data_IF_320630451495
#
_entry.id   IF_320630451495
#
_cell.length_a   1.000
_cell.length_b   1.000
_cell.length_c   1.000
_cell.angle_alpha   90.00
_cell.angle_beta   90.00
_cell.angle_gamma   90.00
#
_symmetry.space_group_name_H-M   'P 1'
#
loop_
_entity.id
_entity.type
_entity.pdbx_description
1 polymer ?
#
# COMPACT_ATOMS: atom_id res chain seq x y z
N UNK A 1 19.87 1.72 6.90
CA UNK A 1 18.66 2.54 6.25
C UNK A 1 17.64 2.48 7.58
N UNK A 2 16.72 3.37 7.77
CA UNK A 2 15.71 3.79 8.61
C UNK A 2 14.30 4.07 7.71
N UNK A 3 13.43 2.76 7.68
CA UNK A 3 11.87 3.12 6.58
C UNK A 3 11.06 2.73 7.21
N UNK A 4 10.05 3.94 7.12
CA UNK A 4 9.07 4.20 8.02
C UNK A 4 7.77 3.81 6.57
N UNK A 5 6.46 3.56 7.17
CA UNK A 5 5.42 3.06 6.72
C UNK A 5 4.15 4.12 7.16
N UNK A 6 3.60 4.57 6.46
CA UNK A 6 2.49 5.60 6.68
C UNK A 6 1.13 4.81 5.70
N UNK A 7 -0.10 4.72 6.45
CA UNK A 7 -1.23 4.06 6.33
C UNK A 7 -2.61 4.53 6.71
N UNK A 8 -3.70 4.69 5.92
CA UNK A 8 -4.68 5.09 6.35
C UNK A 8 -5.79 3.70 6.87
N UNK A 9 -6.28 3.52 7.67
CA UNK A 9 -7.11 2.21 7.70
C UNK A 9 -8.34 2.00 8.12
N UNK A 10 -9.15 1.37 7.66
CA UNK A 10 -10.99 1.64 8.01
C UNK A 10 -11.30 -0.26 7.87
N UNK A 11 -11.73 -0.69 9.38
CA UNK A 11 -12.34 -1.66 9.56
C UNK A 11 -10.99 -2.90 8.46
N UNK A 12 -10.10 -3.23 9.23
CA UNK A 12 -8.98 -3.84 8.71
C UNK A 12 -8.67 -5.15 10.10
N UNK A 13 -9.36 -5.47 10.98
CA UNK A 13 -8.76 -6.12 11.97
C UNK A 13 -8.68 -7.24 11.94
N UNK A 14 -9.54 -8.03 10.54
CA UNK A 14 -8.75 -9.71 9.34
C UNK A 14 -7.28 -9.50 9.23
N UNK A 15 -6.72 -8.33 8.77
CA UNK A 15 -5.90 -8.26 7.73
C UNK A 15 -4.77 -7.44 8.43
N UNK A 16 -4.83 -6.58 9.05
CA UNK A 16 -3.70 -6.04 9.39
C UNK A 16 -2.89 -6.40 10.52
N UNK A 17 -2.72 -7.72 10.78
CA UNK A 17 -1.39 -8.17 11.09
C UNK A 17 -0.53 -8.43 10.36
N UNK A 18 -1.05 -9.24 9.50
CA UNK A 18 -0.76 -9.64 8.22
C UNK A 18 0.43 -8.83 7.79
N UNK A 19 -0.25 -7.74 6.88
CA UNK A 19 0.31 -6.70 6.44
C UNK A 19 0.88 -5.84 7.19
N UNK A 20 1.37 -6.14 8.77
CA UNK A 20 2.47 -4.96 9.84
C UNK A 20 3.20 -6.00 9.47
N UNK A 21 2.93 -7.32 9.47
CA UNK A 21 3.78 -8.69 9.89
C UNK A 21 5.06 -8.47 8.40
N UNK A 22 4.22 -8.15 7.26
CA UNK A 22 4.45 -8.67 6.06
C UNK A 22 6.26 -7.31 6.00
N UNK A 23 5.20 -6.16 6.22
CA UNK A 23 6.10 -5.02 6.00
C UNK A 23 7.58 -5.05 6.90
N UNK A 24 7.12 -5.37 7.91
CA UNK A 24 8.67 -5.92 8.66
C UNK A 24 9.25 -6.64 8.71
N UNK A 25 8.76 -7.52 7.98
CA UNK A 25 9.94 -8.23 7.31
C UNK A 25 10.86 -7.97 5.91
N UNK A 26 9.79 -7.24 5.19
CA UNK A 26 11.53 -6.70 4.56
C UNK A 26 11.60 -5.23 4.67
N UNK A 27 11.41 -5.04 5.79
CA UNK A 27 12.56 -4.17 6.27
C UNK A 27 12.09 -2.82 6.99
N UNK A 28 10.70 -2.45 7.00
CA UNK A 28 10.20 -1.24 7.55
C UNK A 28 9.79 -1.72 8.97
N UNK A 29 10.76 -0.20 9.65
CA UNK A 29 10.61 -0.65 11.04
C UNK A 29 9.87 0.59 11.76
N UNK A 30 9.58 1.73 11.34
CA UNK A 30 8.31 2.40 11.88
C UNK A 30 6.87 2.54 11.53
N UNK A 31 5.89 2.34 11.97
CA UNK A 31 4.78 2.25 11.30
C UNK A 31 3.95 3.55 12.00
N UNK A 32 3.16 4.40 10.97
CA UNK A 32 2.15 5.75 10.91
C UNK A 32 1.13 5.28 10.74
N UNK A 33 0.09 4.36 11.90
CA UNK A 33 -1.43 4.23 11.01
C UNK A 33 -2.19 5.34 11.54
N UNK A 34 -2.98 5.38 10.73
CA UNK A 34 -4.56 6.79 10.37
C UNK A 34 -5.63 5.57 10.63
N UNK A 35 -6.18 5.49 11.86
CA UNK A 35 -7.95 4.55 12.04
C UNK A 35 -8.72 5.82 11.86
N UNK A 36 -9.36 5.80 10.45
CA UNK A 36 -10.39 6.41 9.86
C UNK A 36 -11.88 5.78 10.37
N UNK A 37 -12.54 6.28 11.26
CA UNK A 37 -13.93 5.65 11.24
C UNK A 37 -14.13 4.43 11.36
N UNK A 38 -13.03 3.29 12.05
CA UNK A 38 -13.16 2.11 12.54
C UNK A 38 -14.65 1.73 13.22
N UNK A 39 -15.00 0.49 12.94
CA UNK A 39 -16.73 0.40 13.41
C UNK A 39 -16.07 -1.40 14.16
N UNK A 40 -14.82 -1.99 13.74
CA UNK A 40 -14.51 -3.13 13.90
C UNK A 40 -12.88 -2.99 15.12
N UNK A 41 -12.63 -4.13 15.54
CA UNK A 41 -11.76 -4.33 16.41
C UNK A 41 -9.98 -3.78 15.98
N UNK A 42 -9.90 -3.36 14.90
CA UNK A 42 -8.35 -2.89 14.07
C UNK A 42 -7.42 -2.10 15.00
N UNK A 43 -8.23 -0.99 15.65
CA UNK A 43 -7.43 -0.40 17.10
C UNK A 43 -6.81 -1.32 17.96
N UNK A 44 -7.37 -2.25 18.23
CA UNK A 44 -7.27 -3.17 19.73
C UNK A 44 -6.15 -4.46 19.15
N UNK A 45 -6.07 -4.69 17.96
CA UNK A 45 -5.59 -5.43 17.25
C UNK A 45 -4.06 -4.74 17.08
N UNK A 46 -4.27 -3.62 16.86
CA UNK A 46 -2.63 -2.52 16.68
C UNK A 46 -2.56 -2.18 17.82
N UNK A 47 -3.12 -2.24 18.66
CA UNK A 47 -2.60 -2.06 20.17
C UNK A 47 -1.68 -3.03 20.39
N UNK A 48 -2.53 -4.30 20.09
CA UNK A 48 -1.30 -5.46 20.62
C UNK A 48 -0.51 -5.77 19.93
N UNK A 49 -0.11 -5.32 18.50
CA UNK A 49 0.91 -5.54 17.93
C UNK A 49 2.42 -4.17 18.75
N UNK A 50 1.85 -3.25 19.00
CA UNK A 50 3.04 -2.37 19.84
C UNK A 50 3.84 -3.10 20.85
N UNK A 51 3.75 -4.07 21.41
CA UNK A 51 4.72 -4.91 22.13
C UNK A 51 5.82 -5.40 21.55
N UNK A 52 5.54 -5.92 19.93
CA UNK A 52 6.40 -6.42 18.26
C UNK A 52 7.33 -5.34 17.71
N UNK A 53 6.13 -4.24 17.36
CA UNK A 53 6.68 -3.28 16.71
C UNK A 53 6.58 -1.90 16.92
N UNK A 54 7.55 -1.32 16.52
CA UNK A 54 7.59 0.19 16.82
C UNK A 54 5.97 1.06 15.52
N UNK A 55 4.88 0.75 16.13
CA UNK A 55 3.68 1.28 15.49
C UNK A 55 2.64 2.71 16.62
N UNK A 56 2.59 3.73 15.67
CA UNK A 56 2.00 4.77 16.16
C UNK A 56 0.82 4.91 15.31
N UNK A 57 -0.28 4.44 16.35
CA UNK A 57 -1.64 4.81 15.83
C UNK A 57 -2.02 6.10 15.98
N UNK A 58 -3.09 6.76 15.22
CA UNK A 58 -3.91 8.17 15.45
C UNK A 58 -5.24 7.66 14.85
N UNK A 59 -5.98 8.29 16.02
CA UNK A 59 -7.76 7.71 15.24
C UNK A 59 -8.14 9.76 14.54
N UNK A 60 -8.43 9.37 13.63
CA UNK A 60 -9.27 10.40 12.75
C UNK A 60 -10.34 10.01 12.11
N UNK A 61 -11.67 10.44 13.28
CA UNK A 61 -12.85 10.48 13.07
C UNK A 61 -13.36 11.41 12.69
N UNK A 62 -13.73 11.34 11.34
CA UNK A 62 -14.65 12.74 10.99
C UNK A 62 -15.11 12.24 9.79
N UNK A 63 -16.07 13.19 9.14
CA UNK A 63 -16.48 13.70 7.58
C UNK A 63 -15.93 13.28 6.56
N UNK A 64 -15.01 13.21 6.43
CA UNK A 64 -14.11 13.53 4.96
C UNK A 64 -14.04 12.37 4.00
N UNK A 65 -14.27 13.06 3.20
CA UNK A 65 -14.30 12.06 2.05
C UNK A 65 -12.88 11.76 1.44
N UNK A 66 -11.79 12.36 1.94
CA UNK A 66 -10.03 11.90 1.68
C UNK A 66 -9.36 12.28 2.66
N UNK A 67 -9.43 10.73 3.29
CA UNK A 67 -8.84 10.26 5.25
C UNK A 67 -6.96 10.79 4.68
N UNK A 68 -6.78 10.37 3.65
CA UNK A 68 -5.33 10.14 3.38
C UNK A 68 -4.42 11.65 3.07
N UNK A 69 -5.37 12.43 2.76
CA UNK A 69 -4.88 13.66 2.30
C UNK A 69 -4.45 14.15 3.80
N UNK A 70 -5.34 14.58 4.98
CA UNK A 70 -4.45 15.08 6.40
C UNK A 70 -3.55 14.03 6.71
N UNK A 71 -3.95 12.76 6.84
CA UNK A 71 -3.37 11.89 7.46
C UNK A 71 -1.55 11.96 6.72
N UNK A 72 -1.73 11.75 5.20
CA UNK A 72 -0.32 11.75 4.86
C UNK A 72 0.41 12.98 4.27
N UNK A 73 -0.34 14.30 4.58
CA UNK A 73 0.23 15.71 5.10
C UNK A 73 0.75 15.66 6.50
N UNK A 74 0.13 15.45 7.16
CA UNK A 74 0.51 15.10 9.09
C UNK A 74 1.43 14.51 8.92
N UNK A 75 1.74 12.74 8.47
CA UNK A 75 3.04 11.96 8.30
C UNK A 75 4.18 12.64 7.72
N UNK A 76 4.18 13.52 6.77
CA UNK A 76 5.11 14.20 6.23
C UNK A 76 5.83 15.51 7.22
N UNK A 77 5.03 16.10 7.96
CA UNK A 77 5.11 17.19 8.65
C UNK A 77 5.90 16.80 9.87
N UNK A 78 5.33 15.99 10.52
CA UNK A 78 5.89 15.17 11.61
C UNK A 78 6.90 14.34 11.61
N UNK A 79 6.90 12.93 11.04
CA UNK A 79 7.83 11.99 10.75
C UNK A 79 8.68 11.54 9.67
N UNK A 80 8.56 12.42 8.98
CA UNK A 80 9.36 12.24 7.48
C UNK A 80 10.74 12.46 7.86
N UNK A 81 10.81 13.13 9.04
CA UNK A 81 12.42 13.73 9.48
C UNK A 81 13.09 12.35 10.19
N UNK A 82 12.47 11.73 10.52
CA UNK A 82 12.55 10.14 11.37
C UNK A 82 12.87 9.32 10.64
N UNK A 83 13.40 9.21 9.38
CA UNK A 83 13.21 7.93 8.51
C UNK A 83 14.19 8.33 7.42
N UNK A 84 14.56 7.17 6.51
CA UNK A 84 15.55 7.33 5.33
C UNK A 84 14.70 7.80 4.44
N UNK A 85 13.55 6.78 4.42
CA UNK A 85 12.65 6.47 3.24
C UNK A 85 11.14 6.38 4.16
N UNK A 86 10.22 6.81 3.58
CA UNK A 86 8.68 6.92 3.81
C UNK A 86 7.82 6.27 2.75
N UNK A 87 7.26 4.88 3.24
CA UNK A 87 6.74 4.80 1.94
C UNK A 87 5.06 4.81 2.53
N UNK A 88 4.04 5.49 1.50
CA UNK A 88 2.73 5.91 1.14
C UNK A 88 1.79 4.93 0.89
N UNK A 89 1.12 3.72 1.12
CA UNK A 89 0.60 2.58 0.64
C UNK A 89 -0.90 2.57 1.39
N UNK A 90 -1.91 1.78 0.78
CA UNK A 90 -3.36 1.47 1.65
C UNK A 90 -3.00 -0.21 2.27
N UNK A 91 -4.22 -0.77 2.81
CA UNK A 91 -3.66 -1.69 3.74
C UNK A 91 -4.32 -2.79 2.86
N UNK A 92 -4.59 -2.32 1.58
CA UNK A 92 -4.95 -3.82 0.78
C UNK A 92 -3.14 -4.09 -0.26
N UNK A 93 -2.49 -2.78 0.05
CA UNK A 93 -1.24 -2.92 -0.87
C UNK A 93 -0.35 -3.83 -0.27
N UNK A 94 0.51 -4.33 -0.66
CA UNK A 94 2.07 -5.09 -0.31
C UNK A 94 3.02 -4.56 -1.50
N UNK A 95 3.59 -3.95 -0.92
CA UNK A 95 4.64 -3.26 -1.46
C UNK A 95 6.22 -4.28 -0.90
N UNK A 96 6.63 -4.80 -2.17
CA UNK A 96 8.02 -5.39 -1.80
C UNK A 96 9.20 -5.33 -2.89
N UNK A 97 10.78 -5.25 -2.77
CA UNK A 97 11.67 -5.80 -3.68
C UNK A 97 11.61 -7.18 -4.43
N UNK A 98 11.74 -6.84 -5.65
CA UNK A 98 11.25 -7.87 -6.56
C UNK A 98 12.91 -8.70 -6.71
N UNK A 99 13.85 -8.44 -6.36
CA UNK A 99 14.95 -9.07 -6.46
C UNK A 99 15.41 -9.22 -5.27
N UNK A 100 15.39 -8.31 -4.68
CA UNK A 100 16.42 -8.32 -3.04
C UNK A 100 15.79 -8.86 -2.21
N UNK A 101 16.04 -9.33 -0.91
CA UNK A 101 15.23 -9.51 0.26
C UNK A 101 14.60 -8.73 0.82
N UNK A 102 15.24 -7.40 1.18
CA UNK A 102 14.99 -6.27 1.92
C UNK A 102 14.91 -5.07 0.84
N UNK A 103 13.61 -4.25 1.37
CA UNK A 103 13.32 -3.10 0.80
C UNK A 103 14.65 -2.37 1.38
N UNK A 104 15.79 -2.21 2.52
CA UNK A 104 16.87 -1.22 2.30
C UNK A 104 18.17 -2.01 1.31
N UNK A 105 18.36 -2.56 0.69
CA UNK A 105 19.19 -3.04 -0.23
C UNK A 105 18.72 -2.53 -1.83
N UNK A 106 17.11 -2.60 -1.95
CA UNK A 106 16.76 -2.06 -3.09
C UNK A 106 16.85 -0.38 -3.39
N UNK A 107 16.70 -0.16 -2.06
CA UNK A 107 16.49 1.39 -1.60
C UNK A 107 17.67 2.15 -2.13
N UNK A 108 18.87 1.42 -1.35
CA UNK A 108 20.31 1.84 -1.81
C UNK A 108 20.67 1.98 -3.36
N UNK A 109 20.06 1.53 -3.75
CA UNK A 109 20.44 1.82 -5.74
C UNK A 109 20.05 3.28 -5.53
N UNK A 110 19.67 3.87 -5.64
CA UNK A 110 18.95 5.10 -5.38
C UNK A 110 19.54 6.01 -4.40
N UNK A 111 20.69 5.66 -3.23
CA UNK A 111 21.30 6.47 -2.80
C UNK A 111 21.92 7.58 -3.19
N UNK A 112 22.65 7.72 -4.20
CA UNK A 112 23.06 8.61 -5.47
C UNK A 112 22.69 9.15 -6.19
N UNK A 113 21.16 8.77 -6.69
CA UNK A 113 20.15 9.59 -7.92
C UNK A 113 19.35 10.92 -7.28
N UNK A 114 19.50 11.95 -7.99
CA UNK A 114 18.83 12.89 -7.64
C UNK A 114 17.55 13.20 -7.89
N UNK A 115 16.51 12.93 -6.57
CA UNK A 115 15.17 12.83 -6.64
C UNK A 115 14.75 12.34 -5.28
N UNK A 116 13.47 12.93 -4.91
CA UNK A 116 13.07 13.44 -3.96
C UNK A 116 12.15 11.61 -3.38
N UNK A 117 11.33 11.22 -4.34
CA UNK A 117 10.69 10.13 -4.32
C UNK A 117 10.70 9.28 -5.43
N UNK A 118 10.07 8.14 -5.16
CA UNK A 118 9.91 6.70 -5.74
C UNK A 118 8.92 6.23 -6.17
N UNK A 119 8.10 6.31 -7.65
CA UNK A 119 6.70 5.87 -7.45
C UNK A 119 6.62 4.50 -8.61
N UNK A 120 6.26 3.51 -7.74
CA UNK A 120 6.25 1.66 -7.60
C UNK A 120 4.88 1.73 -7.88
N UNK A 121 4.57 0.89 -9.08
CA UNK A 121 3.98 0.53 -9.99
C UNK A 121 3.11 -0.34 -9.08
N UNK A 122 1.66 -0.26 -9.36
CA UNK A 122 0.43 -1.80 -9.06
C UNK A 122 0.57 -2.59 -9.81
N UNK A 123 0.72 -3.76 -9.28
CA UNK A 123 0.13 -4.98 -9.62
C UNK A 123 -0.88 -5.50 -9.10
N UNK A 124 -2.43 -5.17 -10.15
CA UNK A 124 -3.54 -5.56 -9.49
C UNK A 124 -4.03 -6.79 -9.77
N UNK A 125 -4.32 -7.10 -8.38
CA UNK A 125 -5.23 -8.90 -8.22
C UNK A 125 -6.61 -9.13 -8.16
N UNK A 126 -6.86 -9.99 -9.13
CA UNK A 126 -8.60 -10.32 -8.71
C UNK A 126 -8.67 -11.49 -7.43
N UNK A 127 -9.88 -11.51 -7.63
CA UNK A 127 -10.15 -12.14 -5.98
C UNK A 127 -9.72 -14.17 -5.72
N UNK A 128 -9.42 -14.18 -7.38
CA UNK A 128 -8.69 -15.67 -7.39
C UNK A 128 -9.91 -17.08 -7.28
N UNK A 129 -11.26 -16.34 -8.11
CA UNK A 129 -12.58 -17.34 -7.76
C UNK A 129 -12.79 -17.24 -6.16
N UNK A 130 -12.56 -16.94 -5.67
CA UNK A 130 -13.18 -16.59 -4.03
C UNK A 130 -14.58 -16.28 -3.98
N UNK A 131 -15.72 -16.79 -3.51
CA UNK A 131 -16.96 -15.83 -3.10
C UNK A 131 -16.76 -15.62 -1.79
N UNK A 132 -16.77 -16.48 -1.40
CA UNK A 132 -16.22 -16.52 0.62
C UNK A 132 -15.00 -16.20 0.49
N UNK A 133 -14.65 -15.10 1.89
CA UNK A 133 -13.27 -14.62 2.35
C UNK A 133 -12.40 -16.47 2.53
N UNK A 134 -11.10 -16.51 2.21
CA UNK A 134 -10.49 -17.52 2.50
C UNK A 134 -9.54 -17.71 4.07
N UNK A 135 -9.86 -18.67 4.39
CA UNK A 135 -9.14 -18.74 5.62
C UNK A 135 -7.46 -18.61 4.97
N UNK A 136 -6.14 -17.55 6.10
CA UNK A 136 -5.16 -17.74 5.63
C UNK A 136 -4.39 -16.19 5.07
N UNK A 137 -3.41 -16.56 4.60
CA UNK A 137 -2.45 -14.98 4.34
C UNK A 137 -3.45 -14.77 3.12
N UNK A 138 -3.27 -13.31 2.70
CA UNK A 138 -4.35 -12.95 1.88
C UNK A 138 -2.48 -13.06 0.47
N UNK A 139 -1.66 -12.87 0.57
CA UNK A 139 -0.65 -13.31 -0.19
C UNK A 139 -0.30 -14.52 -0.79
N UNK A 140 -0.87 -15.49 0.12
CA UNK A 140 -1.16 -16.78 -0.15
C UNK A 140 -2.27 -17.37 -0.45
N UNK A 141 -3.44 -16.48 -0.91
CA UNK A 141 -4.43 -17.17 -1.67
C UNK A 141 -4.73 -16.55 -2.55
N UNK A 142 -4.81 -15.07 -2.79
CA UNK A 142 -4.66 -14.54 -4.38
C UNK A 142 -3.50 -14.12 -4.99
N UNK A 143 -3.56 -15.05 -5.50
CA UNK A 143 -2.26 -15.79 -6.64
C UNK A 143 -2.96 -15.23 -7.88
N UNK A 144 -4.12 -14.94 -8.31
CA UNK A 144 -3.96 -14.22 -10.17
C UNK A 144 -4.68 -13.15 -10.12
N UNK A 145 -3.72 -12.42 -10.93
CA UNK A 145 -3.81 -11.19 -11.27
C UNK A 145 -4.30 -10.56 -12.94
N UNK A 146 -4.09 -8.89 -13.14
CA UNK A 146 -3.71 -8.82 -14.06
C UNK A 146 -2.96 -8.71 -15.50
N UNK A 147 -3.02 -8.81 -16.45
CA UNK A 147 -1.73 -8.84 -17.31
C UNK A 147 -0.85 -7.85 -17.27
N UNK A 148 0.48 -7.57 -17.33
CA UNK A 148 1.28 -6.50 -16.90
C UNK A 148 0.63 -5.51 -17.96
N UNK A 149 0.33 -5.41 -18.73
CA UNK A 149 -0.12 -4.02 -19.83
C UNK A 149 -1.70 -3.62 -19.59
N UNK A 150 -2.28 -4.58 -17.91
CA UNK A 150 -3.35 -3.56 -17.55
C UNK A 150 -3.31 -2.35 -17.01
N UNK A 151 -4.45 -1.15 -17.69
CA UNK A 151 -4.52 0.31 -17.55
C UNK A 151 -4.32 1.08 -16.09
N UNK A 152 -4.87 -0.04 -15.12
CA UNK A 152 -4.74 0.35 -13.40
C UNK A 152 -3.05 -0.07 -13.15
N UNK A 153 -2.46 -0.92 -13.57
CA UNK A 153 -1.21 -1.54 -13.16
C UNK A 153 -0.28 -0.04 -13.42
N UNK A 154 -1.04 0.77 -14.01
CA UNK A 154 0.27 2.26 -14.10
C UNK A 154 -0.10 3.76 -13.09
N UNK A 155 -1.02 2.36 -12.18
CA UNK A 155 -0.72 3.83 -10.60
C UNK A 155 0.50 3.39 -9.99
N UNK A 156 1.19 4.41 -9.17
CA UNK A 156 1.74 4.11 -8.61
C UNK A 156 1.43 4.37 -6.95
N UNK A 157 2.53 3.88 -6.01
CA UNK A 157 2.53 4.66 -4.64
C UNK A 157 3.88 5.06 -4.38
N UNK A 158 3.79 5.93 -3.66
CA UNK A 158 5.36 6.80 -3.43
C UNK A 158 6.19 6.26 -1.95
N UNK A 159 7.25 6.32 -2.41
CA UNK A 159 7.97 5.87 -1.25
C UNK A 159 8.80 7.36 -1.72
N UNK A 160 9.12 8.17 -0.20
CA UNK A 160 9.24 9.79 -0.16
C UNK A 160 10.84 9.61 0.79
N UNK A 161 12.09 10.06 0.16
CA UNK A 161 12.93 10.06 1.10
C UNK A 161 12.69 11.21 2.03
N UNK A 162 13.43 10.74 3.10
CA UNK A 162 13.27 11.73 4.37
C UNK A 162 13.99 12.47 4.51
N UNK A 163 13.59 13.62 5.34
CA UNK A 163 14.59 14.42 5.97
C UNK A 163 14.54 15.74 5.17
N UNK A 164 13.78 15.14 3.98
CA UNK A 164 13.19 16.67 3.13
C UNK A 164 11.96 17.62 3.42
N UNK A 165 12.09 18.88 3.15
CA UNK A 165 11.58 19.91 3.39
C UNK A 165 10.24 19.85 2.38
N UNK A 166 9.26 20.75 2.62
CA UNK A 166 8.85 21.08 1.16
C UNK A 166 7.89 20.01 0.16
N UNK A 167 7.55 18.75 1.02
CA UNK A 167 6.99 17.55 0.57
C UNK A 167 5.63 17.46 1.40
N UNK A 168 4.64 17.87 -0.01
CA UNK A 168 2.99 18.05 0.04
C UNK A 168 2.98 16.88 -0.98
N UNK A 169 1.47 16.57 -0.08
CA UNK A 169 0.24 15.24 -0.83
C UNK A 169 -0.46 15.91 -1.85
N UNK A 170 -0.88 15.37 -3.02
CA UNK A 170 -1.17 15.95 -3.80
C UNK A 170 -2.35 14.86 -4.12
N UNK A 171 -2.44 13.43 -4.06
CA UNK A 171 -3.50 12.75 -4.12
C UNK A 171 -2.73 11.28 -3.05
N UNK A 172 -3.75 10.41 -3.60
CA UNK A 172 -3.29 9.10 -2.21
C UNK A 172 -2.25 8.23 -2.98
N UNK A 173 -1.31 8.64 -3.82
CA UNK A 173 -0.22 8.29 -4.99
C UNK A 173 1.12 9.04 -5.22
N UNK A 174 0.29 10.01 -5.05
CA UNK A 174 1.43 11.46 -5.39
C UNK A 174 1.67 12.22 -4.44
N UNK A 175 3.09 12.83 -4.38
CA UNK A 175 3.51 14.02 -3.65
C UNK A 175 4.35 15.12 -4.65
N UNK A 176 3.51 16.53 -4.34
CA UNK A 176 4.80 17.69 -4.87
C UNK A 176 6.33 17.25 -3.76
N UNK A 177 7.06 17.48 -4.50
CA UNK A 177 8.59 17.69 -3.58
C UNK A 177 9.77 17.65 -4.25
N UNK A 178 10.78 18.20 -3.90
CA UNK A 178 11.67 19.40 -4.27
C UNK A 178 12.08 18.62 -5.72
N UNK A 179 12.86 17.43 -5.56
CA UNK A 179 13.33 17.26 -6.53
C UNK A 179 12.68 15.92 -7.30
N UNK A 180 11.26 15.81 -7.47
CA UNK A 180 10.41 15.55 -8.03
C UNK A 180 10.46 13.79 -7.52
N UNK A 181 9.25 13.08 -8.23
CA UNK A 181 9.15 11.98 -8.15
C UNK A 181 9.65 10.65 -9.59
N UNK A 182 10.02 9.88 -9.29
CA UNK A 182 10.60 9.10 -10.79
C UNK A 182 10.00 7.61 -10.06
N UNK A 183 10.11 7.01 -11.48
CA UNK A 183 10.05 5.48 -10.93
C UNK A 183 11.41 4.49 -11.34
N UNK A 184 11.32 3.82 -11.49
CA UNK A 184 13.17 2.59 -10.94
C UNK A 184 13.50 2.75 -12.14
N UNK A 185 13.06 3.37 -13.37
CA UNK A 185 13.78 3.27 -14.28
C UNK A 185 13.98 4.99 -14.85
N UNK A 186 14.47 5.74 -13.60
CA UNK A 186 14.11 7.24 -13.73
C UNK A 186 13.97 8.33 -14.38
N UNK A 187 12.33 7.22 -15.04
CA UNK A 187 11.44 8.60 -15.63
C UNK A 187 10.87 9.01 -14.95
N UNK A 188 10.43 10.21 -14.78
CA UNK A 188 9.72 11.41 -14.25
C UNK A 188 8.20 11.34 -14.35
N UNK A 189 7.70 11.29 -12.77
CA UNK A 189 6.29 10.99 -12.90
C UNK A 189 5.42 11.71 -12.84
N UNK A 190 4.28 12.13 -13.92
CA UNK A 190 3.55 13.40 -13.50
C UNK A 190 2.02 12.88 -13.77
N UNK A 191 1.15 13.89 -13.43
CA UNK A 191 0.48 13.13 -13.73
C UNK A 191 -0.85 12.71 -12.41
N UNK A 192 -0.87 13.26 -11.04
CA UNK A 192 -1.86 12.52 -10.38
C UNK A 192 -1.81 10.88 -9.66
N UNK A 193 -0.62 10.32 -10.29
CA UNK A 193 -0.51 8.33 -9.78
C UNK A 193 -0.52 7.72 -10.98
N UNK A 194 -1.22 8.46 -11.87
CA UNK A 194 -1.74 7.57 -13.22
C UNK A 194 -0.30 8.08 -14.14
N UNK A 195 0.12 7.10 -14.04
CA UNK A 195 1.48 7.29 -15.00
C UNK A 195 1.02 7.03 -16.58
N UNK A 196 1.82 7.73 -17.75
CA UNK A 196 2.06 7.74 -19.28
C UNK A 196 2.91 6.38 -19.48
N UNK A 197 3.20 6.04 -18.60
CA UNK A 197 4.07 4.92 -18.96
C UNK A 197 3.79 3.46 -18.75
N UNK A 198 4.26 2.45 -19.34
CA UNK A 198 4.02 1.01 -19.33
C UNK A 198 5.23 0.73 -17.50
N UNK A 199 3.89 -0.22 -17.20
CA UNK A 199 4.62 -0.54 -15.82
C UNK A 199 5.83 -1.17 -15.64
N UNK A 200 7.13 -1.20 -14.86
CA UNK A 200 8.23 -1.93 -14.73
C UNK A 200 7.73 -2.48 -13.59
N UNK A 201 8.89 -3.80 -13.12
CA UNK A 201 8.91 -4.57 -12.01
C UNK A 201 10.35 -5.14 -11.98
N UNK A 202 11.11 -4.44 -11.97
CA UNK A 202 12.29 -4.71 -11.88
C UNK A 202 13.60 -4.92 -10.72
N UNK A 203 12.72 -3.59 -10.03
CA UNK A 203 13.04 -3.90 -8.74
C UNK A 203 11.77 -3.67 -7.17
N UNK A 204 11.32 -3.27 -7.93
CA UNK A 204 9.81 -3.07 -7.38
C UNK A 204 8.76 -3.45 -7.28
N UNK A 205 7.95 -3.83 -6.78
CA UNK A 205 6.51 -4.07 -6.92
C UNK A 205 5.37 -3.45 -5.27
N UNK A 206 4.49 -3.26 -5.93
CA UNK A 206 2.88 -3.15 -5.12
C UNK A 206 1.99 -4.27 -5.73
N UNK A 207 1.20 -4.93 -5.13
CA UNK A 207 0.51 -6.31 -5.56
C UNK A 207 -0.71 -5.70 -4.52
N UNK A 208 -1.52 -5.08 -5.09
CA UNK A 208 -2.90 -4.53 -4.90
C UNK A 208 -4.10 -5.65 -5.07
N UNK A 209 -4.31 -6.07 -3.62
CA UNK A 209 -5.41 -7.12 -3.83
C UNK A 209 -6.80 -6.32 -3.65
N UNK A 210 -7.35 -5.70 -4.53
CA UNK A 210 -8.18 -4.67 -4.67
C UNK A 210 -9.66 -5.19 -4.15
N UNK A 211 -9.92 -6.01 -4.64
CA UNK A 211 -11.39 -6.97 -4.52
C UNK A 211 -11.65 -7.85 -3.52
N UNK A 212 -10.06 -8.80 -3.15
CA UNK A 212 -9.98 -10.17 -2.49
C UNK A 212 -11.46 -10.90 -2.42
N UNK A 213 -11.88 -11.18 -2.10
CA UNK A 213 -13.51 -12.21 -2.10
C UNK A 213 -14.39 -11.35 -2.59
N UNK A 214 -15.37 -11.89 -3.35
CA UNK A 214 -16.38 -11.96 -3.34
C UNK A 214 -17.44 -11.19 -2.34
N UNK A 215 -17.04 -11.85 -1.48
CA UNK A 215 -17.61 -11.16 -0.12
C UNK A 215 -17.21 -10.30 0.57
N UNK A 216 -15.81 -9.85 0.09
CA UNK A 216 -15.11 -9.18 1.08
C UNK A 216 -15.44 -7.49 0.04
N UNK A 217 -15.36 -7.30 -0.74
CA UNK A 217 -16.11 -7.08 -2.08
C UNK A 217 -17.29 -6.07 -1.73
N UNK A 218 -18.50 -7.16 -1.65
CA UNK A 218 -19.81 -6.28 -1.20
C UNK A 218 -20.08 -5.93 -0.27
N UNK A 219 -18.67 -6.17 1.11
CA UNK A 219 -19.41 -5.61 2.30
C UNK A 219 -18.27 -4.44 2.16
N UNK A 220 -16.62 -4.42 1.78
CA UNK A 220 -15.79 -3.00 2.13
C UNK A 220 -15.62 -2.59 0.94
N UNK A 221 -16.11 -2.82 -0.11
CA UNK A 221 -15.68 -1.69 -1.45
C UNK A 221 -16.79 -1.83 -2.18
N UNK A 222 -17.90 -2.19 -2.27
CA UNK A 222 -19.65 -1.85 -3.25
C UNK A 222 -19.88 -0.71 -2.12
N UNK A 223 -20.16 -0.33 -1.12
CA UNK A 223 -20.78 0.54 -0.34
C UNK A 223 -19.77 1.11 -0.35
N UNK A 224 -18.56 2.33 -0.92
CA UNK A 224 -17.52 3.39 -0.70
C UNK A 224 -18.22 4.46 -0.81
N UNK A 225 -17.88 4.74 0.84
CA UNK A 225 -18.48 5.69 1.49
C UNK A 225 -17.16 7.10 0.61
N UNK A 226 -16.06 6.46 0.34
CA UNK A 226 -15.05 7.52 0.07
C UNK A 226 -14.62 7.57 -1.32
N UNK A 227 -14.31 8.46 -2.08
CA UNK A 227 -13.89 8.70 -3.21
C UNK A 227 -12.36 9.24 -3.02
N UNK A 228 -11.65 9.31 -4.14
CA UNK A 228 -10.45 9.24 -4.28
C UNK A 228 -10.37 10.75 -4.68
N UNK A 229 -11.50 11.34 -5.07
CA UNK A 229 -11.72 12.37 -6.10
C UNK A 229 -12.43 13.38 -5.33
N UNK A 230 -12.29 14.72 -4.98
CA UNK A 230 -12.79 15.68 -4.80
C UNK A 230 -14.19 15.47 -4.76
N UNK A 231 -15.54 14.76 -3.68
CA UNK A 231 -16.96 14.96 -3.01
C UNK A 231 -17.91 13.88 -4.09
N UNK A 232 -17.40 13.24 -4.96
CA UNK A 232 -17.66 11.96 -5.86
C UNK A 232 -18.18 10.64 -4.86
N UNK A 233 -18.86 10.54 -4.30
CA UNK A 233 -19.40 8.91 -3.96
C UNK A 233 -19.64 8.42 -4.85
N UNK A 234 -19.28 7.57 -5.55
CA UNK A 234 -19.63 6.40 -5.82
C UNK A 234 -20.14 4.92 -5.76
N UNK A 235 -21.07 4.31 -5.93
CA UNK A 235 -20.93 3.22 -5.23
C UNK A 235 -20.37 1.82 -6.53
N UNK A 236 -19.07 1.34 -5.96
CA UNK A 236 -18.93 0.63 -6.91
C UNK A 236 -19.98 -0.60 -7.45
N UNK A 237 -20.11 -0.48 -9.07
CA UNK A 237 -21.50 -1.24 -9.71
C UNK A 237 -20.98 -2.85 -9.61
N UNK A 238 -21.53 -3.70 -10.07
CA UNK A 238 -21.06 -4.91 -10.80
C UNK A 238 -20.44 -5.18 -12.03
N UNK A 239 -20.08 -4.17 -12.83
CA UNK A 239 -19.64 -3.76 -14.15
C UNK A 239 -17.91 -3.01 -13.61
N UNK A 240 -17.99 -2.39 -12.55
CA UNK A 240 -16.45 -1.97 -11.74
C UNK A 240 -16.02 -3.28 -11.41
N UNK A 241 -17.49 -4.06 -10.46
CA UNK A 241 -16.24 -5.53 -10.09
C UNK A 241 -15.69 -6.59 -11.06
N UNK A 242 -16.36 -6.53 -12.42
CA UNK A 242 -16.06 -7.45 -14.01
C UNK A 242 -14.73 -7.08 -14.27
N UNK A 243 -14.48 -5.25 -14.37
CA UNK A 243 -13.24 -4.83 -14.55
C UNK A 243 -11.93 -5.15 -14.02
N UNK A 244 -12.11 -5.31 -12.73
CA UNK A 244 -10.90 -4.90 -12.03
C UNK A 244 -10.91 -6.98 -11.32
N UNK A 245 -12.20 -7.75 -11.83
CA UNK A 245 -11.50 -8.80 -11.04
C UNK A 245 -10.75 -9.55 -12.23
N UNK A 246 -9.88 -9.19 -12.14
CA UNK A 246 -8.42 -10.07 -13.29
C UNK A 246 -7.78 -11.03 -12.75
N UNK A 247 -8.30 -12.40 -13.46
CA UNK A 247 -7.61 -13.20 -13.14
C UNK A 247 -6.50 -13.88 -14.05
N UNK A 248 -6.53 -13.40 -15.03
CA UNK A 248 -5.51 -13.42 -16.02
C UNK A 248 -4.18 -14.33 -15.96
N UNK A 249 -3.30 -14.08 -15.11
CA UNK A 249 -2.31 -14.56 -14.89
C UNK A 249 -1.81 -15.22 -13.19
N UNK A 250 -1.58 -16.47 -13.12
CA UNK A 250 -0.52 -17.02 -12.32
C UNK A 250 0.59 -16.27 -11.89
N UNK A 251 0.42 -15.85 -10.32
CA UNK A 251 1.57 -14.87 -9.78
C UNK A 251 1.94 -15.61 -8.55
N UNK A 252 3.38 -15.89 -8.37
CA UNK A 252 4.17 -16.66 -7.35
C UNK A 252 5.17 -15.85 -6.84
N UNK A 253 4.75 -14.19 -6.89
CA UNK A 253 6.13 -13.68 -6.82
C UNK A 253 6.31 -13.49 -4.94
N UNK A 254 5.01 -13.59 -4.29
CA UNK A 254 4.80 -13.78 -3.09
C UNK A 254 5.51 -15.14 -2.40
N UNK A 255 5.49 -16.31 -2.81
CA UNK A 255 5.87 -17.52 -2.40
C UNK A 255 7.02 -17.62 -1.32
N UNK A 256 8.24 -16.62 -1.74
CA UNK A 256 8.96 -16.73 -0.86
C UNK A 256 8.89 -15.88 0.75
N UNK A 257 8.20 -15.17 0.82
CA UNK A 257 7.68 -13.96 1.56
C UNK A 257 6.66 -15.60 2.74
N UNK A 258 5.70 -16.08 1.99
CA UNK A 258 4.70 -17.20 3.19
C UNK A 258 5.37 -17.60 4.01
N UNK A 259 6.71 -18.39 4.31
CA UNK A 259 7.12 -18.99 5.37
C UNK A 259 7.54 -18.59 6.23
N UNK A 260 8.63 -17.44 6.13
CA UNK A 260 8.96 -16.29 6.89
C UNK A 260 7.83 -15.62 7.07
N UNK A 261 6.62 -15.03 6.40
CA UNK A 261 6.13 -14.31 7.46
C UNK A 261 4.63 -15.02 8.21
N UNK A 262 4.62 -16.60 8.45
CA UNK A 262 3.80 -17.46 9.32
C UNK A 262 5.29 -17.67 10.41
N UNK A 263 6.25 -17.78 9.92
CA UNK A 263 7.13 -17.82 11.21
C UNK A 263 7.16 -16.54 12.48
N UNK A 264 6.95 -14.97 11.73
CA UNK A 264 6.84 -14.12 12.42
C UNK A 264 5.14 -14.37 13.17
N UNK A 265 4.47 -14.43 12.40
CA UNK A 265 2.96 -14.18 12.89
C UNK A 265 2.99 -15.41 13.85
N UNK A 266 3.34 -16.49 13.87
CA UNK A 266 3.52 -17.81 15.35
C UNK A 266 3.88 -16.97 15.99
N UNK A 267 5.01 -15.93 16.20
CA UNK A 267 5.69 -15.09 17.24
C UNK A 267 4.97 -14.13 17.88
N UNK A 268 3.72 -13.56 17.56
CA UNK A 268 3.46 -12.46 17.99
C UNK A 268 1.64 -12.64 18.65
#
# INVERSE_FOLDING_TARGET
MQLGITTVQRDRAPWIKEWVAFHYLIGFRKFYVFLHNCQDDTGDVLDGLKKHFDIKTFIRNSDMNIPEKESYQYSCDNFLKDVDWMAFIDGDEFLFPVADDAMESALAKFNDKNLSALGIYWRCFGSSGYVAEPAGLIIENYRQRAPDHYHNNRHIKSIVRGGQAGVYHIDSHLFKTPLGTYDENLRFVTGGGLTGYDPTYNIFCVNHYILQSRSHFLKFKAPSEYSCFDGVIEERSEDWWEEHNRNDVLDNSMDRFIGPLKKILGSI
#
